data_IF_645713817245
#
_entry.id   IF_645713817245
#
_cell.length_a   1.000
_cell.length_b   1.000
_cell.length_c   1.000
_cell.angle_alpha   90.00
_cell.angle_beta   90.00
_cell.angle_gamma   90.00
#
_symmetry.space_group_name_H-M   'P 1'
#
loop_
_entity.id
_entity.type
_entity.pdbx_description
1 polymer ?
#
# COMPACT_ATOMS: atom_id res chain seq x y z
N UNK A 1 8.16 -12.05 0.94
CA UNK A 1 7.46 -11.00 1.16
C UNK A 1 6.19 -12.66 1.55
N UNK A 2 6.43 -13.05 3.11
CA UNK A 2 5.56 -13.79 2.98
C UNK A 2 4.13 -14.04 3.13
N UNK A 3 3.28 -14.93 3.71
CA UNK A 3 1.86 -14.89 4.13
C UNK A 3 1.40 -14.14 4.71
N UNK A 4 0.55 -13.02 5.14
CA UNK A 4 0.48 -11.90 5.62
C UNK A 4 0.04 -12.67 7.24
N UNK A 5 -0.80 -13.75 6.89
CA UNK A 5 -1.58 -14.13 8.45
C UNK A 5 -0.90 -15.78 8.66
N UNK A 6 -0.15 -16.18 8.00
CA UNK A 6 0.80 -17.51 8.76
C UNK A 6 2.39 -17.63 8.62
N UNK A 7 2.60 -16.56 7.57
CA UNK A 7 4.28 -16.67 7.83
C UNK A 7 4.74 -17.09 6.85
N UNK A 8 4.10 -18.09 5.96
CA UNK A 8 4.33 -19.08 5.18
C UNK A 8 5.82 -18.23 4.15
N UNK A 9 6.24 -19.24 3.65
CA UNK A 9 7.16 -18.04 2.35
C UNK A 9 7.11 -18.97 1.17
N UNK A 10 6.77 -18.29 0.14
CA UNK A 10 6.54 -18.62 -1.26
C UNK A 10 7.64 -19.00 -1.95
N UNK A 11 7.62 -20.68 -1.98
CA UNK A 11 8.85 -21.58 -2.45
C UNK A 11 9.20 -21.44 -4.20
N UNK A 12 9.68 -21.75 -4.87
CA UNK A 12 10.29 -21.57 -6.11
C UNK A 12 9.08 -21.73 -6.90
N UNK A 13 8.55 -20.51 -7.80
CA UNK A 13 7.09 -20.43 -8.54
C UNK A 13 7.53 -21.72 -9.62
N UNK A 14 6.80 -22.45 -9.56
CA UNK A 14 6.66 -23.26 -11.11
C UNK A 14 6.18 -22.70 -11.62
N UNK A 15 6.44 -23.02 -13.45
CA UNK A 15 6.01 -21.93 -14.12
C UNK A 15 4.46 -21.95 -14.25
N UNK A 16 4.28 -21.03 -14.63
CA UNK A 16 2.43 -21.20 -14.84
C UNK A 16 1.77 -19.59 -13.67
N UNK A 17 1.00 -19.30 -13.61
CA UNK A 17 0.07 -19.12 -12.56
C UNK A 17 0.02 -19.44 -11.05
N UNK A 18 0.72 -18.58 -10.34
CA UNK A 18 1.06 -18.57 -9.19
C UNK A 18 -0.44 -19.42 -8.35
N UNK A 19 -0.16 -19.91 -7.05
CA UNK A 19 -1.54 -19.90 -6.55
C UNK A 19 -1.83 -19.36 -5.54
N UNK A 20 -0.59 -18.17 -4.86
CA UNK A 20 -0.51 -17.34 -4.61
C UNK A 20 -1.51 -16.61 -4.17
N UNK A 21 -2.18 -16.03 -3.81
CA UNK A 21 -3.65 -14.54 -4.09
C UNK A 21 -2.30 -13.80 -3.49
N UNK A 22 -2.78 -12.15 -4.08
CA UNK A 22 -2.24 -11.02 -3.70
C UNK A 22 -3.61 -10.33 -3.27
N UNK A 23 -3.72 -9.39 -2.60
CA UNK A 23 -4.70 -8.56 -1.81
C UNK A 23 -4.17 -7.56 -0.92
N UNK A 24 -5.12 -6.38 -0.94
CA UNK A 24 -4.41 -5.21 0.06
C UNK A 24 -4.73 -5.57 1.56
N UNK A 25 -4.18 -4.83 2.30
CA UNK A 25 -4.65 -4.51 3.52
C UNK A 25 -3.58 -3.39 4.46
N UNK A 26 -4.71 -2.52 4.41
CA UNK A 26 -4.14 -1.28 5.67
C UNK A 26 -3.27 -0.51 4.21
N UNK A 27 -3.96 -0.50 3.43
CA UNK A 27 -3.00 0.07 1.78
C UNK A 27 -1.68 -0.64 1.48
N UNK A 28 -1.48 -1.85 2.23
CA UNK A 28 0.32 -2.29 1.98
C UNK A 28 -0.51 -3.46 0.84
N UNK A 29 0.52 -3.93 -0.03
CA UNK A 29 0.41 -4.86 -0.78
C UNK A 29 1.07 -6.29 0.12
N UNK A 30 -0.40 -7.46 0.09
CA UNK A 30 -0.47 -8.40 0.94
C UNK A 30 -0.15 -9.71 -0.15
N UNK A 31 0.29 -10.82 0.58
CA UNK A 31 0.23 -12.57 -0.15
C UNK A 31 -0.40 -13.06 0.74
N UNK A 32 -1.15 -13.98 0.28
CA UNK A 32 -2.06 -15.09 0.99
C UNK A 32 -1.36 -16.46 0.32
N UNK A 33 -0.97 -17.26 0.95
CA UNK A 33 -0.54 -18.61 0.94
C UNK A 33 -1.90 -19.10 0.24
N UNK A 34 -2.05 -20.54 -0.26
CA UNK A 34 -3.19 -21.52 -0.61
C UNK A 34 -3.90 -22.04 0.44
N UNK A 35 -3.61 -22.25 1.13
CA UNK A 35 -3.36 -22.79 2.66
C UNK A 35 -4.77 -21.43 3.48
N UNK A 36 -4.12 -20.82 3.81
CA UNK A 36 -4.98 -19.08 4.49
C UNK A 36 -5.99 -18.86 3.60
N UNK A 37 -6.20 -19.09 2.46
CA UNK A 37 -7.04 -18.22 1.08
C UNK A 37 -8.40 -19.17 1.42
N UNK A 38 -8.66 -20.49 1.89
CA UNK A 38 -9.77 -21.45 2.32
C UNK A 38 -10.75 -20.28 3.67
N UNK A 39 -9.97 -19.75 4.62
CA UNK A 39 -10.17 -19.04 5.23
C UNK A 39 -11.33 -17.77 4.92
N UNK A 40 -12.40 -17.90 5.38
CA UNK A 40 -13.53 -16.88 5.14
C UNK A 40 -13.53 -15.61 5.92
N UNK A 41 -12.01 -15.75 6.59
CA UNK A 41 -12.03 -14.25 7.66
C UNK A 41 -10.90 -13.06 6.95
N UNK A 42 -10.79 -13.35 6.00
CA UNK A 42 -9.28 -12.80 5.32
C UNK A 42 -9.58 -11.55 5.80
N UNK A 43 -9.01 -10.33 6.39
CA UNK A 43 -8.89 -8.86 6.32
C UNK A 43 -7.98 -8.28 5.64
N UNK A 44 -8.96 -8.24 4.55
CA UNK A 44 -8.58 -7.07 3.43
C UNK A 44 -9.04 -6.34 3.10
N UNK A 45 -8.90 -5.22 2.74
CA UNK A 45 -9.16 -4.03 1.96
C UNK A 45 -10.38 -3.99 0.94
N UNK A 46 -11.58 -3.64 1.14
CA UNK A 46 -12.39 -3.90 0.20
C UNK A 46 -13.04 -2.18 -1.04
N UNK A 47 -12.94 -2.65 -2.16
CA UNK A 47 -13.23 -1.34 -2.86
C UNK A 47 -14.49 -0.42 -2.57
N UNK A 48 -14.38 0.72 -1.73
CA UNK A 48 -15.51 1.78 -1.56
C UNK A 48 -16.76 2.07 -2.99
N UNK A 49 -16.10 1.86 -3.72
CA UNK A 49 -17.34 1.82 -5.31
C UNK A 49 -18.28 0.49 -5.12
N UNK A 50 -17.75 -0.49 -5.26
CA UNK A 50 -17.97 -1.71 -5.30
C UNK A 50 -18.27 -3.14 -4.40
N UNK A 51 -17.48 -2.70 -3.39
CA UNK A 51 -17.32 -3.93 -2.54
C UNK A 51 -15.77 -5.34 -2.45
N UNK A 52 -15.40 -5.30 -4.00
CA UNK A 52 -14.70 -6.00 -4.55
C UNK A 52 -13.31 -6.09 -3.44
N UNK A 53 -12.71 -7.17 -3.28
CA UNK A 53 -11.68 -7.44 -2.23
C UNK A 53 -10.65 -7.58 -3.61
N UNK A 54 -10.54 -7.37 -4.59
CA UNK A 54 -9.50 -7.68 -6.07
C UNK A 54 -8.94 -6.45 -5.96
N UNK A 55 -7.93 -5.75 -5.18
CA UNK A 55 -7.37 -4.73 -5.19
C UNK A 55 -6.01 -5.15 -5.09
N UNK A 56 -5.31 -3.85 -6.16
CA UNK A 56 -3.47 -4.12 -6.32
C UNK A 56 -3.19 -2.36 -5.72
N UNK A 57 -1.95 -2.72 -4.96
CA UNK A 57 -1.15 -1.47 -4.51
C UNK A 57 -0.12 -0.82 -4.83
N UNK A 58 0.16 -0.23 -6.14
CA UNK A 58 0.96 0.27 -6.46
C UNK A 58 1.58 1.84 -6.77
N UNK A 59 2.74 2.01 -6.49
CA UNK A 59 3.69 3.71 -6.40
C UNK A 59 2.89 4.58 -5.70
N UNK A 60 1.75 4.07 -4.90
CA UNK A 60 1.59 4.93 -3.23
C UNK A 60 -0.34 5.07 -4.12
N UNK A 61 -1.02 4.06 -5.02
CA UNK A 61 -2.09 3.94 -5.02
C UNK A 61 -2.74 2.49 -5.21
N UNK A 62 -3.87 2.45 -4.78
CA UNK A 62 -4.58 1.85 -4.43
C UNK A 62 -5.78 1.22 -5.86
N UNK A 63 -5.97 0.59 -7.19
CA UNK A 63 -6.54 0.22 -7.79
C UNK A 63 -7.80 -1.45 -7.96
N UNK A 64 -8.71 -0.84 -7.84
CA UNK A 64 -9.79 -2.23 -7.74
C UNK A 64 -9.78 -2.85 -9.29
N UNK A 65 -9.74 -4.12 -9.23
CA UNK A 65 -9.39 -4.74 -10.42
C UNK A 65 -11.06 -5.35 -10.80
N UNK A 66 -11.67 -4.65 -9.95
CA UNK A 66 -13.16 -5.77 -10.25
C UNK A 66 -13.97 -4.65 -10.96
N UNK A 67 -13.80 -3.06 -10.29
CA UNK A 67 -14.27 -1.70 -11.57
C UNK A 67 -13.19 -0.70 -11.98
N UNK A 68 -12.21 -0.63 -11.49
CA UNK A 68 -11.39 -0.15 -12.00
C UNK A 68 -11.32 1.30 -10.70
N UNK A 69 -11.97 1.29 -9.68
CA UNK A 69 -11.52 2.80 -8.85
C UNK A 69 -10.54 2.75 -8.54
N UNK A 70 -9.44 4.19 -8.07
CA UNK A 70 -8.50 4.22 -7.80
C UNK A 70 -8.68 5.06 -6.62
N UNK A 71 -8.08 5.06 -5.37
CA UNK A 71 -7.75 5.74 -4.64
C UNK A 71 -6.05 5.67 -4.18
N UNK A 72 -5.67 6.84 -2.88
CA UNK A 72 -4.31 6.82 -2.72
C UNK A 72 -3.88 6.09 -1.56
N UNK A 73 -3.17 5.37 -1.92
CA UNK A 73 -2.78 4.49 -0.78
C UNK A 73 -2.39 5.35 0.77
N UNK A 74 -2.25 5.29 1.86
CA UNK A 74 -2.11 6.21 2.56
C UNK A 74 -2.97 7.46 3.26
N UNK A 75 -4.73 7.91 2.30
CA UNK A 75 -4.64 8.75 2.65
C UNK A 75 -5.95 7.74 3.75
N UNK A 76 -6.02 6.44 3.93
CA UNK A 76 -7.20 5.96 5.06
C UNK A 76 -6.71 5.24 6.03
N UNK A 77 -5.22 5.90 6.64
CA UNK A 77 -4.13 6.12 7.48
C UNK A 77 -3.60 7.06 8.05
N UNK A 78 -3.45 7.39 9.26
CA UNK A 78 -3.20 8.65 9.79
C UNK A 78 -2.04 9.06 8.87
N UNK A 79 -2.45 9.92 8.42
CA UNK A 79 -1.49 11.06 7.42
C UNK A 79 -0.29 11.09 6.83
N UNK A 80 -0.34 11.67 5.53
CA UNK A 80 1.59 12.01 5.07
C UNK A 80 2.22 12.71 6.26
N UNK A 81 3.09 12.87 6.56
CA UNK A 81 3.34 14.00 7.30
C UNK A 81 2.59 15.04 6.93
N UNK A 82 2.01 16.01 7.83
CA UNK A 82 1.79 17.64 6.83
C UNK A 82 3.26 18.16 7.08
N UNK A 83 3.59 18.28 6.07
CA UNK A 83 4.29 19.01 5.87
C UNK A 83 3.97 20.52 6.55
N UNK A 84 4.70 21.30 7.63
CA UNK A 84 4.77 22.82 8.10
C UNK A 84 4.65 23.36 6.51
N UNK A 85 3.24 24.19 6.95
CA UNK A 85 3.33 24.91 5.25
C UNK A 85 4.39 26.34 5.12
N UNK A 86 5.08 26.39 6.44
CA UNK A 86 6.45 27.31 6.49
C UNK A 86 7.80 26.82 6.54
N UNK A 87 7.70 25.61 6.01
CA UNK A 87 9.16 24.55 5.98
C UNK A 87 10.26 25.05 4.81
N UNK A 88 8.83 25.89 3.56
CA UNK A 88 9.95 26.39 2.52
C UNK A 88 10.86 27.54 2.99
N UNK A 89 10.05 28.41 3.97
CA UNK A 89 10.48 29.39 4.35
C UNK A 89 12.00 29.66 5.43
N UNK A 90 11.59 28.27 6.23
CA UNK A 90 12.64 28.09 7.35
C UNK A 90 13.55 27.53 6.72
N UNK A 91 13.53 26.47 5.76
CA UNK A 91 14.47 26.22 4.57
C UNK A 91 15.89 27.46 3.93
N UNK A 92 14.58 28.05 3.57
CA UNK A 92 15.27 29.48 2.48
C UNK A 92 16.45 30.30 3.59
N UNK A 93 15.70 30.45 4.84
CA UNK A 93 16.65 31.59 6.11
C UNK A 93 17.13 30.49 6.54
N UNK A 94 17.48 29.35 6.09
CA UNK A 94 18.98 28.57 6.48
C UNK A 94 19.95 28.78 5.84
N UNK A 95 19.40 28.36 4.40
CA UNK A 95 20.31 28.75 3.02
C UNK A 95 20.68 29.87 3.11
N UNK A 96 20.24 31.10 3.50
CA UNK A 96 20.47 32.55 3.49
C UNK A 96 21.40 32.42 4.03
N UNK A 97 21.68 32.02 5.44
CA UNK A 97 22.84 32.44 6.94
C UNK A 97 23.43 31.30 6.26
N UNK A 98 23.70 30.06 6.04
CA UNK A 98 24.78 29.33 5.35
C UNK A 98 25.50 29.65 4.09
N UNK A 99 24.90 30.22 3.32
CA UNK A 99 25.67 30.92 1.73
C UNK A 99 25.85 32.50 1.54
N UNK A 100 25.88 33.07 3.07
CA UNK A 100 26.49 34.64 3.37
C UNK A 100 25.81 35.66 2.24
N UNK A 101 24.47 35.43 2.26
CA UNK A 101 23.34 36.39 1.39
C UNK A 101 22.65 37.01 2.23
N UNK A 102 23.41 37.88 2.63
CA UNK A 102 22.01 38.85 3.56
C UNK A 102 22.29 40.01 2.52
#
# INVERSE_FOLDING_TARGET
MPCYRCGARQTDPVRGASPWRRGVRSDTQVLICPDCQRAHDLELDACSSCGSTALVCRLGEVECRSCGHVRSAGESGPGRPSVPADLAAEVEAALSRVLGRS
#
